data_IF_588754460382
#
_entry.id   IF_588754460382
#
_cell.length_a   1.000
_cell.length_b   1.000
_cell.length_c   1.000
_cell.angle_alpha   90.00
_cell.angle_beta   90.00
_cell.angle_gamma   90.00
#
_symmetry.space_group_name_H-M   'P 1'
#
loop_
_entity.id
_entity.type
_entity.pdbx_description
1 polymer ?
#
# COMPACT_ATOMS: atom_id res chain seq x y z
N UNK A 1 15.81 24.18 -14.73
CA UNK A 1 16.46 23.09 -15.19
C UNK A 1 17.15 22.62 -14.01
N UNK A 2 16.89 21.65 -13.50
CA UNK A 2 17.19 20.61 -12.66
C UNK A 2 19.02 20.03 -12.63
N UNK A 3 19.81 20.35 -12.21
CA UNK A 3 21.11 19.69 -12.19
C UNK A 3 21.66 18.91 -11.41
N UNK A 4 22.32 18.43 -12.06
CA UNK A 4 22.91 16.65 -11.42
C UNK A 4 23.66 16.89 -9.91
N UNK A 5 23.66 17.86 -9.73
CA UNK A 5 24.04 18.41 -8.39
C UNK A 5 22.96 18.67 -7.80
N UNK A 6 21.75 18.61 -8.58
CA UNK A 6 20.60 19.00 -6.79
C UNK A 6 20.13 17.60 -6.85
N UNK A 7 20.84 16.63 -7.77
CA UNK A 7 20.16 14.86 -7.78
C UNK A 7 21.27 14.40 -6.35
N UNK A 8 22.44 14.29 -6.28
CA UNK A 8 23.03 14.10 -5.35
C UNK A 8 22.95 14.68 -4.13
N UNK A 9 22.83 16.48 -4.07
CA UNK A 9 22.30 16.76 -2.79
C UNK A 9 21.03 17.01 -2.42
N UNK A 10 20.38 15.88 -2.86
CA UNK A 10 19.12 15.47 -2.38
C UNK A 10 19.12 14.69 -1.40
N UNK A 11 19.01 15.57 0.06
CA UNK A 11 18.59 14.78 1.20
C UNK A 11 16.99 14.13 0.76
N UNK A 12 17.41 13.00 0.18
CA UNK A 12 15.98 11.87 0.02
C UNK A 12 16.13 11.72 1.10
N UNK A 13 15.58 12.25 2.09
CA UNK A 13 15.44 11.45 3.60
C UNK A 13 14.83 10.19 2.90
N UNK A 14 15.26 9.10 3.12
CA UNK A 14 14.93 7.91 2.91
C UNK A 14 13.61 8.06 3.19
N UNK A 15 12.79 8.08 2.53
CA UNK A 15 11.11 7.49 2.80
C UNK A 15 11.02 6.45 3.34
N UNK A 16 10.90 6.27 4.65
CA UNK A 16 10.88 4.62 5.37
C UNK A 16 10.17 4.22 4.56
N UNK A 17 10.23 3.28 3.96
CA UNK A 17 9.55 2.39 2.92
C UNK A 17 9.04 1.45 4.06
N UNK A 18 7.69 2.00 4.48
CA UNK A 18 7.00 1.30 5.43
C UNK A 18 6.21 0.44 5.24
N UNK A 19 7.74 -0.68 5.55
CA UNK A 19 7.22 -2.15 5.35
C UNK A 19 6.47 -2.56 6.40
N UNK A 20 5.02 -2.79 6.11
CA UNK A 20 3.92 -3.67 7.15
C UNK A 20 3.57 -2.77 8.07
N UNK A 21 3.64 -1.27 8.42
CA UNK A 21 3.27 -0.54 9.40
C UNK A 21 2.07 -0.12 8.45
N UNK A 22 1.40 0.04 7.39
CA UNK A 22 0.69 0.83 6.56
C UNK A 22 -0.98 0.38 7.00
N UNK A 23 -1.69 1.09 7.47
CA UNK A 23 -3.08 0.42 8.16
C UNK A 23 -3.76 -0.17 7.31
N UNK A 24 -3.84 -0.03 6.12
CA UNK A 24 -4.63 -1.18 4.53
C UNK A 24 -3.58 -2.43 4.98
N UNK A 25 -2.28 -2.76 5.16
CA UNK A 25 -1.36 -4.13 5.44
C UNK A 25 -1.81 -4.15 6.60
N UNK A 26 -1.91 -4.08 7.95
CA UNK A 26 -2.59 -4.39 9.00
C UNK A 26 -3.89 -4.76 9.03
N UNK A 27 -4.96 -3.87 8.14
CA UNK A 27 -6.18 -5.20 7.81
C UNK A 27 -6.24 -5.93 7.51
N UNK A 28 -5.68 -6.08 6.29
CA UNK A 28 -5.78 -6.92 5.45
C UNK A 28 -4.77 -8.18 5.85
N UNK A 29 -4.21 -7.91 6.78
CA UNK A 29 -3.40 -9.38 7.33
C UNK A 29 -3.90 -10.14 8.64
N UNK A 30 -4.85 -9.26 9.41
CA UNK A 30 -5.68 -9.72 10.91
C UNK A 30 -6.67 -10.28 10.11
N UNK A 31 -7.21 -9.91 8.80
CA UNK A 31 -8.32 -10.63 8.34
C UNK A 31 -8.37 -11.28 7.17
N UNK A 32 -7.00 -12.12 7.67
CA UNK A 32 -6.49 -13.50 6.64
C UNK A 32 -7.82 -14.45 5.94
N UNK A 33 -8.98 -14.26 6.59
CA UNK A 33 -10.21 -14.74 5.68
C UNK A 33 -11.22 -14.32 5.08
N UNK A 34 -10.80 -13.16 4.77
CA UNK A 34 -11.83 -12.30 3.97
C UNK A 34 -11.49 -11.43 2.96
N UNK A 35 -11.89 -11.39 2.03
CA UNK A 35 -11.84 -10.89 0.55
C UNK A 35 -12.67 -9.96 0.81
N UNK A 36 -11.44 -8.53 0.34
CA UNK A 36 -11.80 -7.22 0.66
C UNK A 36 -12.01 -6.40 -0.31
N UNK A 37 -12.90 -5.38 -0.39
CA UNK A 37 -13.46 -4.00 -1.92
C UNK A 37 -12.26 -3.09 -1.53
N UNK A 38 -12.14 -2.65 -2.29
CA UNK A 38 -11.59 -0.77 -2.28
C UNK A 38 -13.02 -0.53 -1.05
N UNK A 39 -13.75 -0.16 -1.23
CA UNK A 39 -15.00 0.61 -0.24
C UNK A 39 -14.73 0.22 1.24
N UNK A 40 -14.78 -1.12 1.50
CA UNK A 40 -14.62 -1.53 2.69
C UNK A 40 -13.22 -1.14 3.01
N UNK A 41 -12.19 -1.34 2.28
CA UNK A 41 -11.01 -0.78 2.86
C UNK A 41 -10.94 1.06 3.23
N UNK A 42 -11.45 1.98 2.45
CA UNK A 42 -12.09 2.80 2.46
C UNK A 42 -12.74 3.42 3.74
N UNK A 43 -13.89 2.22 4.09
CA UNK A 43 -14.60 2.99 5.32
C UNK A 43 -13.71 2.34 6.56
N UNK A 44 -13.56 1.66 6.48
CA UNK A 44 -12.76 1.40 7.73
C UNK A 44 -11.31 1.59 8.39
N UNK A 45 -10.25 2.08 7.07
CA UNK A 45 -9.12 2.89 7.35
C UNK A 45 -9.75 4.25 7.52
N UNK A 46 -10.41 5.02 6.85
CA UNK A 46 -10.72 6.17 6.60
C UNK A 46 -9.90 6.91 5.70
N UNK A 47 -9.12 6.30 5.29
CA UNK A 47 -7.93 6.87 4.04
C UNK A 47 -8.66 7.41 2.72
N UNK A 48 -7.70 8.31 2.12
CA UNK A 48 -8.16 8.71 0.68
C UNK A 48 -7.99 7.52 -0.13
N UNK A 49 -8.43 7.37 -1.21
CA UNK A 49 -8.59 6.69 -2.39
C UNK A 49 -7.55 6.39 -3.20
N UNK A 50 -7.06 7.37 -3.41
CA UNK A 50 -5.30 7.21 -3.73
C UNK A 50 -4.42 6.66 -3.43
N UNK A 51 -4.24 6.92 -1.95
CA UNK A 51 -3.70 6.50 -0.90
C UNK A 51 -3.68 4.46 -0.81
N UNK A 52 -4.58 4.57 -0.44
CA UNK A 52 -5.41 2.94 -0.72
C UNK A 52 -4.69 2.06 -1.82
N UNK A 53 -4.89 2.43 -3.36
CA UNK A 53 -4.62 1.98 -4.44
C UNK A 53 -3.08 1.98 -4.35
N UNK A 54 -2.51 2.82 -3.90
CA UNK A 54 -0.83 3.17 -3.43
C UNK A 54 -0.53 2.04 -2.67
N UNK A 55 -0.66 1.59 -1.73
CA UNK A 55 -0.71 0.85 -0.89
C UNK A 55 -0.89 -1.12 -1.10
N UNK A 56 -2.33 -1.17 -2.03
CA UNK A 56 -2.46 -2.22 -2.75
C UNK A 56 -1.89 -2.47 -3.63
N UNK A 57 -1.56 -1.74 -4.76
CA UNK A 57 -0.61 -2.41 -5.24
C UNK A 57 1.03 -2.26 -4.90
N UNK A 58 1.61 -1.71 -3.99
CA UNK A 58 3.00 -1.87 -3.12
C UNK A 58 2.91 -3.57 -2.70
N UNK A 59 1.91 -3.77 -2.17
CA UNK A 59 1.48 -5.00 -1.39
C UNK A 59 1.20 -6.46 -2.68
N UNK A 60 0.60 -6.37 -3.50
CA UNK A 60 0.40 -7.30 -4.71
C UNK A 60 2.30 -6.92 -5.39
N UNK A 61 2.80 -6.15 -5.60
CA UNK A 61 3.80 -6.00 -6.02
C UNK A 61 4.86 -6.86 -5.36
N UNK A 62 4.78 -7.06 -3.97
CA UNK A 62 5.21 -8.01 -2.90
C UNK A 62 5.22 -9.41 -2.63
N UNK A 63 3.63 -9.39 -3.69
CA UNK A 63 3.27 -11.17 -3.63
C UNK A 63 2.17 -11.26 -2.39
N UNK A 64 2.49 -10.02 -1.49
CA UNK A 64 1.04 -10.67 0.03
C UNK A 64 -0.11 -10.55 0.01
N UNK A 65 -0.54 -10.50 -1.44
CA UNK A 65 -1.93 -9.74 -1.48
C UNK A 65 -2.60 -10.43 -3.23
N UNK A 66 -3.32 -11.02 -3.41
CA UNK A 66 -3.98 -11.66 -4.83
C UNK A 66 -5.16 -10.31 -4.84
N UNK A 67 -4.94 -9.90 -5.89
CA UNK A 67 -6.41 -9.02 -6.63
C UNK A 67 -6.78 -9.84 -7.58
N UNK A 68 -8.20 -10.27 -7.14
CA UNK A 68 -9.57 -10.96 -7.51
C UNK A 68 -10.76 -10.18 -8.12
N UNK A 69 -10.73 -8.58 -9.09
CA UNK A 69 -11.31 -7.86 -9.51
C UNK A 69 -12.73 -8.50 -9.23
N UNK A 70 -13.36 -7.91 -7.92
CA UNK A 70 -13.13 -6.15 -7.17
C UNK A 70 -12.75 -6.45 -6.13
N UNK A 71 -12.08 -7.70 -5.75
CA UNK A 71 -11.58 -8.34 -4.44
C UNK A 71 -10.17 -8.45 -3.96
N UNK A 72 -9.91 -7.91 -2.88
CA UNK A 72 -8.30 -8.49 -2.33
C UNK A 72 -8.10 -9.29 -1.21
N UNK A 73 -7.39 -10.57 -1.47
CA UNK A 73 -7.09 -11.09 -0.57
C UNK A 73 -5.79 -11.39 0.09
N UNK A 74 -5.66 -11.66 0.95
CA UNK A 74 -4.19 -11.79 1.33
C UNK A 74 -3.99 -13.22 1.59
N UNK A 75 -2.55 -13.07 0.62
CA UNK A 75 -1.89 -14.32 0.28
C UNK A 75 -0.89 -15.26 1.32
N UNK A 76 -0.88 -15.54 2.41
CA UNK A 76 0.03 -16.26 3.39
C UNK A 76 1.01 -16.80 2.50
#
# INVERSE_FOLDING_TARGET
>A
MITRKDFIKGNFKKRNSGGLKHPVSILLKNENKYAFTVKDITKRTKMKLNTIRSALRSLIKKGLIIHKAPYFIWKE
#
